data_IF_203357847273
#
_entry.id   IF_203357847273
#
_cell.length_a   1.000
_cell.length_b   1.000
_cell.length_c   1.000
_cell.angle_alpha   90.00
_cell.angle_beta   90.00
_cell.angle_gamma   90.00
#
_symmetry.space_group_name_H-M   'P 1'
#
loop_
_entity.id
_entity.type
_entity.pdbx_description
1 polymer ?
#
# COMPACT_ATOMS: atom_id res chain seq x y z
N UNK A 1 7.79 3.29 2.85
CA UNK A 1 6.85 2.69 2.09
C UNK A 1 6.50 3.98 0.81
N UNK A 2 5.87 3.52 -0.91
CA UNK A 2 6.24 4.32 -1.87
C UNK A 2 4.81 5.24 -1.76
N UNK A 3 4.59 6.08 -2.50
CA UNK A 3 3.34 7.05 -2.65
C UNK A 3 2.43 6.03 -3.03
N UNK A 4 2.68 5.69 -4.07
CA UNK A 4 0.96 4.90 -4.77
C UNK A 4 0.45 3.94 -3.44
N UNK A 5 1.19 3.44 -3.14
CA UNK A 5 0.64 2.09 -1.90
C UNK A 5 0.34 2.95 -0.69
N UNK A 6 0.51 4.10 -0.18
CA UNK A 6 0.08 4.89 0.42
C UNK A 6 -1.18 5.74 0.58
N UNK A 7 -1.02 6.19 -0.83
CA UNK A 7 -2.48 7.03 -1.35
C UNK A 7 -3.52 6.32 -1.33
N UNK A 8 -3.27 4.60 -1.87
CA UNK A 8 -4.53 3.50 -2.16
C UNK A 8 -4.51 3.42 -0.80
N UNK A 9 -3.98 3.15 0.62
CA UNK A 9 -3.97 3.15 1.32
C UNK A 9 -5.46 3.69 2.63
N UNK A 10 -4.99 5.24 2.13
CA UNK A 10 -5.65 5.87 2.17
C UNK A 10 -6.98 6.47 2.30
N UNK A 11 -7.17 6.70 0.62
CA UNK A 11 -8.15 6.49 -0.15
C UNK A 11 -9.58 5.36 0.36
N UNK A 12 -8.92 4.23 0.58
CA UNK A 12 -9.28 2.64 1.04
C UNK A 12 -9.69 2.75 2.50
N UNK A 13 -9.06 3.35 3.11
CA UNK A 13 -9.14 3.95 4.61
C UNK A 13 -10.28 4.76 4.95
N UNK A 14 -10.34 5.88 3.98
CA UNK A 14 -11.04 6.91 4.32
C UNK A 14 -12.96 6.31 3.66
N UNK A 15 -12.85 5.91 2.57
CA UNK A 15 -14.20 4.83 2.12
C UNK A 15 -14.37 4.54 2.92
N UNK A 16 -14.10 3.50 3.68
CA UNK A 16 -14.59 2.64 4.33
C UNK A 16 -15.04 3.08 5.78
N UNK A 17 -14.41 4.47 6.30
CA UNK A 17 -14.76 5.09 7.66
C UNK A 17 -16.30 5.92 6.88
N UNK A 18 -15.95 6.39 5.48
CA UNK A 18 -17.59 7.13 5.30
C UNK A 18 -18.32 6.12 4.95
N UNK A 19 -18.81 5.00 4.37
CA UNK A 19 -19.01 4.00 4.33
C UNK A 19 -19.87 3.37 5.63
N UNK A 20 -19.26 3.12 6.48
CA UNK A 20 -19.54 2.87 7.88
C UNK A 20 -20.28 3.54 8.59
N UNK A 21 -20.07 5.15 8.15
CA UNK A 21 -20.32 6.03 8.95
C UNK A 21 -21.68 6.89 8.38
N UNK A 22 -21.98 6.56 7.46
CA UNK A 22 -23.21 7.06 6.42
C UNK A 22 -22.49 8.84 6.41
N UNK A 23 -21.47 8.56 6.11
CA UNK A 23 -21.54 10.10 5.96
C UNK A 23 -20.32 10.20 4.87
N UNK A 24 -20.24 12.18 4.67
CA UNK A 24 -19.08 11.88 3.19
C UNK A 24 -18.19 11.49 3.01
N UNK A 25 -17.47 11.57 2.79
CA UNK A 25 -15.97 11.07 2.47
C UNK A 25 -15.36 12.44 2.83
N UNK A 26 -13.89 12.16 3.98
CA UNK A 26 -12.69 13.32 4.06
C UNK A 26 -11.52 12.58 3.70
N UNK A 27 -10.83 12.78 2.58
CA UNK A 27 -9.81 12.74 2.05
C UNK A 27 -9.26 14.06 1.24
N UNK A 28 -7.83 13.93 1.45
CA UNK A 28 -7.06 15.03 1.25
C UNK A 28 -5.81 14.57 0.51
N UNK A 29 -5.15 14.66 -1.11
CA UNK A 29 -4.18 14.30 -1.50
C UNK A 29 -3.18 14.70 -0.69
N UNK A 30 -2.12 14.17 -1.00
CA UNK A 30 -0.70 14.74 -0.33
C UNK A 30 -0.15 15.81 -1.41
N UNK A 31 0.73 16.51 -0.73
CA UNK A 31 1.25 17.82 -0.96
C UNK A 31 1.91 17.86 -2.57
N UNK A 32 2.08 16.65 -2.79
CA UNK A 32 2.67 16.03 -4.41
C UNK A 32 2.08 15.94 -5.16
N UNK A 33 0.66 15.69 -4.47
CA UNK A 33 -0.03 15.64 -5.75
C UNK A 33 -1.13 16.72 -6.17
N UNK A 34 -0.68 17.05 -7.74
CA UNK A 34 -1.30 18.42 -8.09
C UNK A 34 -3.23 18.08 -8.92
N UNK A 35 -3.22 16.99 -9.55
CA UNK A 35 -4.82 16.12 -9.77
C UNK A 35 -4.84 14.99 -8.85
N UNK A 36 -5.81 14.52 -8.64
CA UNK A 36 -6.30 13.41 -8.34
C UNK A 36 -7.85 13.04 -9.04
N UNK A 37 -7.59 12.26 -9.61
CA UNK A 37 -9.35 11.89 -10.53
C UNK A 37 -9.64 10.06 -10.79
N UNK A 38 -10.73 9.78 -10.58
CA UNK A 38 -11.19 8.58 -11.29
C UNK A 38 -12.00 8.44 -11.96
N UNK A 39 -11.42 7.69 -13.18
CA UNK A 39 -11.96 7.17 -14.89
C UNK A 39 -13.10 6.29 -14.00
N UNK A 40 -14.42 6.57 -14.44
CA UNK A 40 -15.35 5.45 -14.37
C UNK A 40 -15.72 4.76 -15.43
N UNK A 41 -16.24 3.47 -16.05
CA UNK A 41 -17.03 3.01 -16.90
C UNK A 41 -18.16 3.26 -17.21
N UNK A 42 -18.42 4.66 -17.91
CA UNK A 42 -19.60 4.32 -18.80
C UNK A 42 -20.50 3.20 -19.57
N UNK A 43 -21.65 3.12 -19.40
CA UNK A 43 -22.15 2.26 -20.44
C UNK A 43 -22.97 2.92 -21.74
N UNK A 44 -22.06 1.86 -22.69
CA UNK A 44 -22.73 2.00 -24.21
C UNK A 44 -21.95 3.34 -25.08
N UNK A 45 -21.72 4.36 -24.72
CA UNK A 45 -21.04 5.49 -25.51
C UNK A 45 -19.58 5.90 -25.52
N UNK A 46 -19.00 5.07 -24.14
CA UNK A 46 -17.32 4.67 -24.77
C UNK A 46 -16.62 5.98 -24.08
N UNK A 47 -17.25 7.38 -23.99
CA UNK A 47 -16.92 8.25 -22.97
C UNK A 47 -16.27 7.76 -21.71
N UNK A 48 -15.43 8.16 -21.39
CA UNK A 48 -15.49 7.88 -19.61
C UNK A 48 -15.75 8.94 -18.89
N UNK A 49 -15.69 9.46 -17.87
CA UNK A 49 -16.06 10.28 -17.11
C UNK A 49 -14.81 10.36 -16.33
N UNK A 50 -14.46 11.59 -15.52
CA UNK A 50 -13.49 11.83 -14.45
C UNK A 50 -14.53 12.46 -13.35
N UNK A 51 -14.26 11.77 -12.20
CA UNK A 51 -14.84 12.18 -11.03
C UNK A 51 -13.74 12.64 -9.94
N UNK A 52 -14.22 13.36 -9.38
CA UNK A 52 -13.48 14.05 -8.01
C UNK A 52 -13.67 12.70 -7.28
N UNK A 53 -12.83 12.26 -5.93
CA UNK A 53 -12.54 11.81 -4.71
C UNK A 53 -14.14 11.60 -4.42
N UNK A 54 -15.04 12.49 -3.88
CA UNK A 54 -15.96 12.76 -3.53
C UNK A 54 -17.32 12.14 -4.12
N UNK A 55 -17.14 12.57 -5.80
CA UNK A 55 -18.12 12.62 -6.79
C UNK A 55 -18.19 10.59 -7.18
N UNK A 56 -16.55 10.37 -7.34
CA UNK A 56 -16.51 9.15 -7.20
C UNK A 56 -17.45 7.66 -6.38
N UNK A 57 -16.82 8.18 -5.03
CA UNK A 57 -17.80 7.75 -3.59
C UNK A 57 -19.08 7.90 -4.05
N UNK A 58 -19.97 8.76 -3.91
CA UNK A 58 -21.26 8.93 -4.08
C UNK A 58 -21.94 7.99 -4.86
N UNK A 59 -20.91 8.07 -6.56
CA UNK A 59 -21.52 7.15 -7.83
C UNK A 59 -21.16 5.49 -7.23
N UNK A 60 -20.05 5.24 -6.46
CA UNK A 60 -19.79 3.61 -5.96
C UNK A 60 -21.10 3.17 -4.67
N UNK A 61 -21.42 4.25 -4.34
CA UNK A 61 -22.54 4.22 -2.86
C UNK A 61 -24.23 4.24 -3.96
N UNK A 62 -24.29 4.80 -5.03
CA UNK A 62 -25.90 4.55 -5.72
C UNK A 62 -25.53 3.61 -6.87
N UNK A 63 -23.85 2.94 -7.15
CA UNK A 63 -23.97 1.39 -7.78
C UNK A 63 -23.62 0.23 -6.43
N UNK A 64 -24.45 0.62 -5.80
CA UNK A 64 -24.79 -0.42 -4.33
C UNK A 64 -23.28 -0.89 -4.23
N UNK A 65 -22.51 -0.23 -3.75
CA UNK A 65 -20.89 -0.05 -2.85
C UNK A 65 -21.61 -1.36 -1.51
N UNK A 66 -20.94 -2.15 -1.35
CA UNK A 66 -20.74 -3.24 -0.06
C UNK A 66 -19.70 -2.87 0.96
N UNK A 67 -18.65 -3.05 -0.15
CA UNK A 67 -17.23 -2.91 1.05
C UNK A 67 -16.01 -2.70 -0.28
N UNK A 68 -14.96 -1.94 0.32
CA UNK A 68 -13.67 -1.93 -0.87
C UNK A 68 -12.25 -2.33 0.12
N UNK A 69 -11.48 -2.72 -0.68
CA UNK A 69 -10.32 -3.24 0.11
C UNK A 69 -8.88 -2.87 -0.62
N UNK A 70 -7.90 -2.70 -0.22
CA UNK A 70 -6.56 -2.23 -0.78
C UNK A 70 -6.28 -3.69 -1.10
N UNK A 71 -5.59 -3.67 -2.52
CA UNK A 71 -5.14 -5.49 -3.17
C UNK A 71 -3.27 -4.59 -3.58
N UNK A 72 -2.78 -5.36 -3.24
CA UNK A 72 -1.22 -5.47 -3.38
C UNK A 72 -0.71 -6.43 -3.87
N UNK A 73 -0.12 -7.10 -5.04
CA UNK A 73 1.16 -8.47 -4.72
C UNK A 73 1.61 -8.43 -3.75
N UNK A 74 1.94 -9.72 -2.74
CA UNK A 74 2.69 -10.35 -1.88
C UNK A 74 4.14 -10.43 -2.52
N UNK A 75 4.48 -10.52 -3.92
CA UNK A 75 5.67 -11.21 -3.90
C UNK A 75 5.63 -10.43 -5.02
N UNK A 76 6.65 -10.08 -5.48
CA UNK A 76 7.19 -9.45 -7.09
C UNK A 76 8.29 -10.19 -7.86
N UNK A 77 8.57 -10.01 -8.88
CA UNK A 77 9.78 -10.97 -9.92
C UNK A 77 10.97 -9.88 -9.95
N UNK A 78 10.93 -8.33 -9.73
CA UNK A 78 11.65 -7.77 -9.34
C UNK A 78 11.85 -6.46 -8.31
N UNK A 79 12.78 -6.40 -7.22
CA UNK A 79 12.47 -5.41 -6.53
C UNK A 79 13.26 -4.30 -6.51
N UNK A 80 13.43 -4.13 -7.48
CA UNK A 80 14.79 -3.12 -8.00
C UNK A 80 13.66 -2.38 -8.93
N UNK A 81 12.37 -2.14 -9.09
CA UNK A 81 11.58 -1.62 -9.84
C UNK A 81 10.42 -0.89 -8.71
N UNK A 82 10.54 -1.48 -7.67
CA UNK A 82 9.51 -1.10 -6.81
C UNK A 82 9.69 0.64 -6.41
N UNK A 83 10.72 1.11 -6.83
CA UNK A 83 10.78 2.34 -6.68
C UNK A 83 10.59 3.60 -7.28
N UNK A 84 9.89 2.78 -8.79
CA UNK A 84 9.29 3.65 -9.66
C UNK A 84 7.60 3.73 -9.66
N UNK A 85 6.78 4.43 -10.29
CA UNK A 85 5.43 4.51 -10.19
C UNK A 85 5.10 3.66 -10.96
N UNK A 86 3.71 3.54 -10.89
CA UNK A 86 3.02 2.26 -11.62
C UNK A 86 3.47 0.44 -11.75
N UNK A 87 4.63 0.87 -10.75
CA UNK A 87 5.08 -0.78 -10.87
C UNK A 87 4.89 -1.65 -9.64
N UNK A 88 3.82 -0.91 -8.26
CA UNK A 88 3.30 -1.64 -7.28
C UNK A 88 2.42 -2.75 -7.61
N UNK A 89 1.69 -2.33 -8.71
CA UNK A 89 0.35 -3.32 -9.15
C UNK A 89 -0.64 -3.29 -8.23
N UNK A 90 -0.80 -2.37 -7.14
CA UNK A 90 -1.42 -1.99 -6.31
C UNK A 90 -3.18 -1.57 -6.87
N UNK A 91 -3.86 -1.54 -6.03
CA UNK A 91 -5.38 -1.37 -6.90
C UNK A 91 -6.48 -1.08 -5.67
N UNK A 92 -7.39 -0.49 -5.74
CA UNK A 92 -8.72 -0.60 -4.85
C UNK A 92 -9.54 -1.99 -5.49
N UNK A 93 -10.12 -2.07 -4.48
CA UNK A 93 -11.28 -3.28 -5.19
C UNK A 93 -12.48 -3.01 -4.42
N UNK A 94 -13.29 -2.88 -5.26
CA UNK A 94 -14.64 -2.54 -5.20
C UNK A 94 -15.42 -3.50 -5.32
N UNK A 95 -16.57 -4.14 -3.97
CA UNK A 95 -17.42 -5.05 -4.16
C UNK A 95 -18.77 -4.63 -3.91
N UNK A 96 -19.86 -5.41 -4.60
CA UNK A 96 -21.29 -4.02 -4.42
C UNK A 96 -22.40 -5.46 -4.33
N UNK A 97 -23.37 -5.34 -3.61
CA UNK A 97 -24.56 -6.07 -3.35
C UNK A 97 -24.86 -6.84 -4.14
N UNK A 98 -25.10 -6.22 -5.37
CA UNK A 98 -25.49 -7.53 -6.48
C UNK A 98 -24.57 -8.83 -6.27
N UNK A 99 -23.49 -9.08 -5.68
CA UNK A 99 -22.23 -9.71 -5.96
C UNK A 99 -21.29 -9.34 -7.22
N UNK A 100 -21.59 -8.36 -7.71
CA UNK A 100 -20.27 -8.19 -9.07
C UNK A 100 -19.36 -7.41 -8.30
N UNK A 101 -18.13 -7.15 -9.37
CA UNK A 101 -16.65 -6.47 -8.58
C UNK A 101 -16.38 -5.50 -9.32
N UNK A 102 -15.80 -4.37 -9.43
CA UNK A 102 -14.71 -3.72 -9.77
C UNK A 102 -14.00 -3.72 -9.28
N UNK A 103 -12.32 -2.82 -10.23
CA UNK A 103 -10.82 -2.56 -9.50
C UNK A 103 -10.82 -1.48 -10.10
N UNK A 104 -9.69 -0.71 -9.72
CA UNK A 104 -9.07 0.66 -10.04
C UNK A 104 -7.64 0.91 -9.94
N UNK A 105 -6.96 0.69 -10.96
CA UNK A 105 -5.79 0.90 -11.38
C UNK A 105 -5.29 2.63 -11.13
N UNK A 106 -4.57 2.98 -10.86
CA UNK A 106 -3.99 4.47 -10.37
C UNK A 106 -3.07 4.52 -11.93
N UNK A 107 -2.71 5.48 -12.69
CA UNK A 107 -1.52 5.93 -13.51
C UNK A 107 -1.35 7.08 -12.93
N UNK A 108 -0.15 7.10 -12.37
CA UNK A 108 0.98 8.67 -12.14
C UNK A 108 1.60 9.23 -13.05
N UNK A 109 1.16 9.87 -13.69
CA UNK A 109 2.22 10.80 -14.30
C UNK A 109 2.51 12.27 -13.76
N UNK A 110 3.23 13.18 -14.35
CA UNK A 110 4.53 14.05 -14.01
C UNK A 110 3.49 15.39 -14.66
N UNK A 111 2.94 15.75 -13.40
CA UNK A 111 2.39 17.05 -13.87
C UNK A 111 2.84 17.99 -14.81
N UNK A 112 1.91 18.74 -16.07
CA UNK A 112 2.21 19.24 -16.48
C UNK A 112 2.90 20.84 -16.42
N UNK A 113 2.68 21.39 -15.01
CA UNK A 113 3.48 22.44 -13.83
C UNK A 113 5.12 22.22 -14.03
N UNK A 114 5.26 20.65 -13.82
CA UNK A 114 6.83 20.29 -13.52
C UNK A 114 6.85 20.06 -11.97
N UNK A 115 6.03 20.44 -11.44
CA UNK A 115 6.45 19.92 -9.99
C UNK A 115 5.31 18.94 -9.64
N UNK A 116 4.98 18.21 -8.86
CA UNK A 116 4.36 17.05 -8.98
C UNK A 116 3.46 16.16 -9.32
N UNK A 117 2.47 15.26 -9.19
CA UNK A 117 2.10 14.15 -9.84
C UNK A 117 0.63 14.81 -10.02
N UNK A 118 -0.27 14.35 -11.22
CA UNK A 118 -1.55 13.74 -11.58
C UNK A 118 -1.46 12.71 -11.38
N UNK A 119 -2.66 11.73 -10.93
CA UNK A 119 -3.02 10.35 -10.59
C UNK A 119 -4.37 10.11 -10.99
N UNK A 120 -4.41 9.57 -12.03
CA UNK A 120 -5.95 8.91 -12.71
C UNK A 120 -6.15 7.74 -12.27
N UNK A 121 -7.16 7.26 -11.43
CA UNK A 121 -7.87 5.76 -11.24
C UNK A 121 -8.41 5.50 -11.97
N UNK A 122 -8.42 4.34 -12.86
CA UNK A 122 -9.08 3.88 -14.11
C UNK A 122 -10.04 2.87 -13.49
N UNK A 123 -11.41 3.19 -14.02
CA UNK A 123 -12.01 1.53 -13.54
C UNK A 123 -11.80 0.52 -14.43
N UNK A 124 -11.80 -0.96 -14.07
CA UNK A 124 -12.09 -2.20 -15.20
C UNK A 124 -12.88 -3.17 -14.19
N UNK A 125 -13.38 -3.40 -14.84
CA UNK A 125 -14.47 -4.79 -14.17
C UNK A 125 -13.83 -6.16 -13.97
N UNK A 126 -14.09 -6.57 -12.76
CA UNK A 126 -13.99 -7.55 -12.17
C UNK A 126 -14.33 -8.64 -12.43
N UNK A 127 -14.24 -9.75 -13.55
CA UNK A 127 -14.58 -11.16 -13.74
C UNK A 127 -14.30 -11.94 -12.74
N UNK A 128 -15.17 -12.26 -11.49
CA UNK A 128 -14.42 -13.36 -10.55
C UNK A 128 -15.70 -14.34 -10.50
N UNK A 129 -14.86 -15.33 -9.96
CA UNK A 129 -15.63 -17.11 -10.27
C UNK A 129 -16.15 -16.87 -8.43
N UNK A 130 -15.64 -16.76 -7.41
CA UNK A 130 -16.12 -16.70 -6.23
C UNK A 130 -16.26 -15.32 -6.16
N UNK A 131 -17.90 -14.94 -4.83
CA UNK A 131 -18.27 -13.55 -4.22
C UNK A 131 -17.83 -13.50 -3.12
N UNK A 132 -16.70 -14.14 -2.39
CA UNK A 132 -16.37 -14.01 -1.09
C UNK A 132 -14.84 -12.73 -1.29
N UNK A 133 -15.58 -11.77 -0.25
CA UNK A 133 -14.50 -10.92 -0.07
C UNK A 133 -13.00 -11.54 0.53
N UNK A 134 -11.96 -11.19 0.04
CA UNK A 134 -10.78 -11.83 0.55
C UNK A 134 -10.72 -11.66 1.95
N UNK A 135 -9.97 -12.36 2.85
CA UNK A 135 -9.60 -12.34 3.67
C UNK A 135 -7.92 -12.28 3.97
N UNK A 136 -7.78 -11.51 5.24
CA UNK A 136 -6.51 -11.43 5.26
C UNK A 136 -5.89 -11.65 6.76
N UNK A 137 -4.71 -12.62 7.23
CA UNK A 137 -4.09 -13.12 8.25
C UNK A 137 -3.83 -12.27 8.65
N UNK A 138 -3.65 -12.06 10.43
CA UNK A 138 -2.95 -11.29 11.13
C UNK A 138 -1.46 -11.89 11.20
N UNK A 139 0.12 -11.49 10.22
CA UNK A 139 0.70 -12.00 10.72
C UNK A 139 2.21 -11.10 11.21
N UNK A 140 1.64 -10.50 12.39
CA UNK A 140 2.32 -9.29 13.02
C UNK A 140 3.31 -10.96 13.83
N UNK A 141 3.35 -11.53 14.29
CA UNK A 141 4.03 -12.20 14.86
C UNK A 141 5.47 -12.61 14.18
N UNK A 142 5.22 -13.47 12.96
CA UNK A 142 5.70 -13.61 11.93
C UNK A 142 6.29 -12.12 11.65
N UNK A 143 6.06 -11.27 11.06
CA UNK A 143 6.53 -10.02 10.71
C UNK A 143 7.69 -9.27 11.83
N UNK A 144 7.44 -9.72 13.13
CA UNK A 144 8.52 -9.33 14.65
C UNK A 144 9.63 -10.14 14.06
N UNK A 145 9.90 -11.36 13.77
CA UNK A 145 10.70 -12.25 13.43
C UNK A 145 11.22 -12.02 12.37
N UNK A 146 11.00 -12.18 11.02
CA UNK A 146 11.68 -11.60 10.46
C UNK A 146 12.18 -9.81 9.89
N UNK A 147 11.87 -9.17 11.00
CA UNK A 147 11.70 -7.96 11.15
C UNK A 147 13.57 -7.93 12.23
N UNK A 148 13.70 -8.85 12.75
CA UNK A 148 14.47 -9.55 14.26
C UNK A 148 15.69 -9.82 12.86
N UNK A 149 15.93 -10.74 12.04
CA UNK A 149 16.05 -11.64 11.25
C UNK A 149 17.39 -10.56 10.43
N UNK A 150 16.14 -9.92 9.54
CA UNK A 150 16.76 -8.93 8.67
C UNK A 150 17.49 -7.76 9.35
N UNK A 151 16.91 -7.08 10.75
CA UNK A 151 18.04 -6.52 11.51
C UNK A 151 19.69 -7.15 11.89
N UNK A 152 19.50 -8.16 11.79
CA UNK A 152 20.84 -8.96 12.21
C UNK A 152 21.47 -9.39 10.86
N UNK A 153 20.60 -9.62 10.17
CA UNK A 153 21.57 -9.47 9.00
C UNK A 153 21.94 -8.00 8.32
N UNK A 154 21.56 -7.10 8.62
CA UNK A 154 22.17 -5.69 8.31
C UNK A 154 23.25 -5.51 9.22
N UNK A 155 23.13 -5.50 10.04
CA UNK A 155 24.47 -5.47 10.76
C UNK A 155 25.27 -6.37 10.49
N UNK A 156 25.50 -7.45 10.20
CA UNK A 156 26.68 -8.43 9.75
C UNK A 156 27.58 -8.11 8.37
N UNK A 157 26.47 -7.25 7.49
CA UNK A 157 26.56 -6.74 6.09
C UNK A 157 27.44 -5.50 6.29
N UNK A 158 27.04 -4.50 7.79
CA UNK A 158 27.90 -3.49 7.84
C UNK A 158 26.52 -1.90 7.46
N UNK A 159 25.47 -2.89 7.22
CA UNK A 159 24.22 -1.70 6.92
C UNK A 159 23.51 -1.26 7.94
N UNK A 160 24.38 -0.33 9.11
CA UNK A 160 23.56 -0.16 10.54
C UNK A 160 22.55 0.85 10.58
N UNK A 161 22.42 1.26 9.35
CA UNK A 161 21.44 2.70 9.61
C UNK A 161 19.87 1.82 8.78
N UNK A 162 20.25 1.06 8.23
CA UNK A 162 19.03 -0.14 8.38
C UNK A 162 18.90 -1.18 9.35
N UNK A 163 19.25 -1.36 9.60
CA UNK A 163 19.35 -2.31 11.12
C UNK A 163 18.25 -1.41 11.98
N UNK A 164 18.91 0.10 11.91
CA UNK A 164 17.79 0.88 13.06
C UNK A 164 16.31 1.24 12.06
N UNK A 165 16.30 1.11 11.12
CA UNK A 165 14.99 0.79 10.55
C UNK A 165 14.56 -0.60 10.86
N UNK A 166 14.68 -1.35 10.42
CA UNK A 166 14.11 -2.63 11.22
C UNK A 166 13.81 -2.70 12.66
N UNK A 167 14.75 -2.27 13.43
CA UNK A 167 14.59 -2.41 14.70
C UNK A 167 13.37 -0.92 15.56
N UNK A 168 13.49 0.37 14.56
CA UNK A 168 12.50 0.78 15.06
C UNK A 168 10.55 0.42 14.21
N UNK A 169 11.07 -0.26 13.00
CA UNK A 169 9.61 -0.57 12.40
C UNK A 169 8.85 -1.64 13.32
N UNK A 170 9.99 -2.68 14.54
CA UNK A 170 9.90 -3.83 14.97
C UNK A 170 9.36 -3.08 16.45
N UNK A 171 9.51 -1.86 17.10
CA UNK A 171 8.95 -1.00 18.26
C UNK A 171 8.09 -0.72 17.85
N UNK A 172 7.36 -0.09 16.66
CA UNK A 172 5.86 0.18 16.09
C UNK A 172 4.58 -0.75 16.18
N UNK A 173 5.71 -1.97 16.53
CA UNK A 173 4.72 -3.22 16.77
C UNK A 173 4.59 -3.39 18.35
N UNK A 174 5.34 -2.83 18.96
CA UNK A 174 5.63 -3.62 20.33
C UNK A 174 4.49 -2.25 21.08
N UNK A 175 4.90 -0.99 20.81
CA UNK A 175 4.66 0.15 21.79
C UNK A 175 3.46 0.94 20.92
N UNK A 176 2.39 1.17 21.41
CA UNK A 176 1.22 2.06 21.61
C UNK A 176 2.13 3.73 21.50
N UNK A 177 2.85 4.13 21.98
CA UNK A 177 3.22 5.57 21.98
C UNK A 177 4.20 6.09 21.42
N UNK A 178 4.26 5.88 19.71
CA UNK A 178 5.28 6.46 19.11
C UNK A 178 4.61 7.52 18.18
N UNK A 179 5.54 8.63 18.28
CA UNK A 179 5.24 9.70 17.75
C UNK A 179 4.87 10.45 15.95
N UNK A 180 3.70 10.73 15.97
CA UNK A 180 3.39 10.72 14.50
C UNK A 180 4.25 11.11 13.27
N UNK A 181 4.62 10.88 12.69
CA UNK A 181 5.67 11.09 11.65
C UNK A 181 4.44 11.73 10.18
N UNK A 182 3.47 10.93 9.73
CA UNK A 182 2.70 11.47 8.53
C UNK A 182 1.18 11.22 9.11
N UNK A 183 0.54 11.84 8.00
CA UNK A 183 -1.02 11.77 7.70
C UNK A 183 -1.24 10.51 7.78
N UNK A 184 -1.86 9.83 8.98
CA UNK A 184 -2.20 7.96 8.68
C UNK A 184 -3.28 8.00 8.30
N UNK A 185 -3.66 6.83 7.55
CA UNK A 185 -4.65 6.67 7.23
C UNK A 185 -5.69 6.31 8.18
N UNK A 186 -7.20 6.61 7.69
CA UNK A 186 -8.16 6.98 8.43
C UNK A 186 -8.82 5.12 10.03
N UNK A 187 -7.98 4.17 9.79
CA UNK A 187 -8.17 3.19 10.24
C UNK A 187 -8.02 3.27 12.25
N UNK A 188 -8.56 2.00 12.46
CA UNK A 188 -8.38 2.00 13.90
C UNK A 188 -7.28 1.77 14.37
N UNK A 189 -6.72 2.43 15.61
CA UNK A 189 -5.56 2.22 16.74
C UNK A 189 -5.00 1.25 16.60
N UNK A 190 -5.40 0.12 16.76
CA UNK A 190 -5.09 -1.12 16.81
C UNK A 190 -4.21 -1.38 15.35
N UNK A 191 -5.03 -1.06 14.16
CA UNK A 191 -3.87 -1.09 12.69
C UNK A 191 -3.21 -0.20 12.58
N UNK A 192 -3.18 0.80 12.92
CA UNK A 192 -2.02 2.02 13.02
C UNK A 192 -0.84 1.83 12.96
N UNK A 193 -0.75 0.74 14.36
CA UNK A 193 0.69 0.39 15.01
C UNK A 193 1.21 -0.56 13.48
N UNK A 194 0.36 -1.60 13.35
CA UNK A 194 0.97 -2.33 11.72
C UNK A 194 1.32 -1.66 10.76
N UNK A 195 0.44 -0.82 10.52
CA UNK A 195 0.24 0.06 9.59
C UNK A 195 1.91 1.06 9.41
N UNK A 196 1.99 1.54 10.50
CA UNK A 196 3.42 2.74 10.95
C UNK A 196 4.79 1.30 10.67
N UNK A 197 4.52 0.26 11.59
CA UNK A 197 5.52 -0.29 10.79
C UNK A 197 5.99 -1.03 9.91
N UNK A 198 5.21 -1.68 9.32
CA UNK A 198 5.21 -1.98 7.33
C UNK A 198 5.99 -0.68 6.37
N UNK A 199 4.87 0.64 6.95
CA UNK A 199 5.48 1.78 6.08
C UNK A 199 7.10 1.88 6.20
N UNK A 200 7.67 1.88 7.90
CA UNK A 200 8.86 2.29 8.29
C UNK A 200 9.53 1.33 7.40
N UNK A 201 9.61 -0.26 7.45
CA UNK A 201 10.42 -1.20 7.16
C UNK A 201 10.25 -1.54 5.71
N UNK A 202 8.98 -0.65 5.19
CA UNK A 202 9.26 -0.65 3.17
C UNK A 202 10.20 0.24 2.59
N UNK A 203 11.22 -0.51 2.77
CA UNK A 203 13.07 0.20 2.16
C UNK A 203 13.37 0.15 0.88
N UNK A 204 12.57 -1.04 -0.19
CA UNK A 204 12.55 -1.12 -1.34
C UNK A 204 12.68 -0.31 -2.52
N UNK A 205 12.26 0.90 -2.52
CA UNK A 205 12.51 2.10 -3.56
C UNK A 205 13.19 2.95 -3.19
N UNK A 206 13.76 3.84 -3.85
CA UNK A 206 14.32 4.85 -4.74
C UNK A 206 15.77 4.72 -4.19
N UNK A 207 17.09 5.52 -4.77
CA UNK A 207 17.82 5.55 -4.81
C UNK A 207 18.75 5.57 -3.14
N UNK A 208 19.41 4.98 -2.82
CA UNK A 208 19.88 4.69 -1.24
C UNK A 208 18.86 3.29 -0.69
N UNK A 209 18.17 2.83 -1.70
CA UNK A 209 17.61 1.63 -0.88
C UNK A 209 18.03 0.41 -0.58
N UNK A 210 16.95 -0.65 0.41
CA UNK A 210 17.53 -1.58 0.07
C UNK A 210 18.48 -2.63 -0.85
N UNK A 211 17.75 -2.23 -1.67
CA UNK A 211 17.85 -2.89 -3.57
C UNK A 211 19.07 -2.42 -3.73
N UNK A 212 20.11 -1.50 -3.22
CA UNK A 212 21.24 -0.92 -4.11
C UNK A 212 22.38 -1.36 -3.27
N UNK A 213 23.00 -0.88 -2.38
CA UNK A 213 24.60 -1.82 -2.42
C UNK A 213 24.18 -2.78 -0.66
N UNK A 214 23.29 -2.90 -0.34
CA UNK A 214 23.17 -4.27 0.64
C UNK A 214 23.61 -5.47 0.10
N UNK A 215 22.67 -5.69 -1.24
CA UNK A 215 23.38 -6.70 -1.70
C UNK A 215 24.40 -7.08 -1.99
N UNK A 216 25.14 -6.27 -2.51
CA UNK A 216 26.76 -6.18 -3.08
C UNK A 216 27.47 -6.83 -1.95
N UNK A 217 26.94 -5.62 -0.36
CA UNK A 217 27.88 -5.91 0.44
C UNK A 217 27.36 -7.20 0.84
N UNK A 218 26.23 -7.83 1.46
CA UNK A 218 25.45 -9.14 1.56
C UNK A 218 26.72 -10.19 0.57
N UNK A 219 26.82 -10.33 -0.54
CA UNK A 219 27.37 -10.78 -1.88
C UNK A 219 29.06 -10.98 -1.45
N UNK A 220 29.71 -9.93 -0.99
CA UNK A 220 31.11 -10.10 -0.59
C UNK A 220 30.95 -10.49 0.41
N UNK A 221 30.49 -11.07 1.46
CA UNK A 221 30.53 -11.13 2.75
C UNK A 221 29.96 -12.84 2.44
N UNK A 222 29.61 -13.46 1.38
CA UNK A 222 29.03 -15.11 1.44
C UNK A 222 27.61 -15.25 1.81
N UNK A 223 26.70 -14.21 1.99
CA UNK A 223 25.61 -13.74 2.37
C UNK A 223 24.68 -13.47 1.70
N UNK A 224 25.02 -13.34 0.47
CA UNK A 224 23.92 -13.27 -0.92
C UNK A 224 22.54 -13.94 -0.68
N UNK A 225 22.60 -15.10 -0.76
CA UNK A 225 21.56 -16.00 -0.66
C UNK A 225 20.39 -15.64 0.64
N UNK A 226 21.34 -15.69 1.76
CA UNK A 226 20.25 -14.89 2.56
C UNK A 226 19.79 -13.35 3.04
N UNK A 227 20.20 -12.79 2.16
CA UNK A 227 19.75 -11.15 2.10
C UNK A 227 18.23 -11.46 1.02
N UNK A 228 18.63 -12.48 -0.33
CA UNK A 228 17.52 -12.17 -1.07
C UNK A 228 16.25 -13.03 -0.39
N UNK A 229 16.72 -14.08 0.50
CA UNK A 229 15.34 -15.18 1.25
C UNK A 229 14.87 -13.84 1.91
N UNK A 230 15.52 -13.19 3.35
CA UNK A 230 15.22 -12.05 3.93
C UNK A 230 14.78 -11.14 3.29
N UNK A 231 15.36 -10.37 2.19
CA UNK A 231 14.12 -9.10 1.62
C UNK A 231 13.18 -9.58 0.87
N UNK A 232 12.86 -10.65 0.61
CA UNK A 232 11.82 -11.70 0.11
C UNK A 232 10.61 -11.74 1.15
N UNK A 233 11.13 -12.53 1.82
CA UNK A 233 10.12 -12.60 3.88
C UNK A 233 9.70 -10.81 3.71
N UNK A 234 10.52 -9.96 3.82
CA UNK A 234 10.64 -8.81 4.66
C UNK A 234 9.53 -8.52 3.45
N UNK A 235 9.69 -8.42 2.29
CA UNK A 235 8.61 -7.53 1.11
C UNK A 235 7.18 -8.14 1.64
N UNK A 236 7.31 -9.57 1.95
CA UNK A 236 6.07 -10.26 1.51
C UNK A 236 5.40 -9.64 3.07
N UNK A 237 6.14 -9.89 4.22
CA UNK A 237 5.27 -9.72 5.46
C UNK A 237 4.97 -8.07 5.72
N UNK A 238 5.71 -7.48 4.56
CA UNK A 238 5.50 -5.99 4.81
C UNK A 238 4.05 -6.01 4.01
N UNK A 239 3.31 -6.52 2.76
CA UNK A 239 2.49 -5.89 2.45
C UNK A 239 1.25 -7.16 2.68
N UNK A 240 1.48 -7.86 3.40
CA UNK A 240 0.51 -8.50 4.12
C UNK A 240 0.23 -7.73 5.44
N UNK A 241 1.26 -7.16 6.40
CA UNK A 241 0.58 -6.37 7.16
C UNK A 241 -0.11 -5.02 7.01
N UNK A 242 0.19 -4.68 5.75
CA UNK A 242 -0.45 -3.51 4.97
C UNK A 242 -1.58 -3.87 4.26
N UNK A 243 -1.94 -5.13 4.15
CA UNK A 243 -3.43 -6.05 3.59
C UNK A 243 -4.39 -5.98 4.90
N UNK A 244 -3.69 -6.46 5.88
CA UNK A 244 -4.57 -6.81 7.59
C UNK A 244 -4.95 -5.04 8.15
N UNK A 245 -3.91 -4.43 7.96
CA UNK A 245 -4.04 -3.21 8.73
C UNK A 245 -5.17 -2.20 8.18
N UNK A 246 -5.51 -2.24 6.58
CA UNK A 246 -6.24 -1.51 6.21
C UNK A 246 -7.54 -2.05 5.69
N UNK A 247 -7.67 -3.36 5.62
CA UNK A 247 -8.70 -4.29 5.25
C UNK A 247 -9.41 -5.17 5.96
N UNK A 248 -8.77 -5.25 7.23
CA UNK A 248 -9.37 -5.92 8.75
C UNK A 248 -10.03 -5.18 9.58
N UNK A 249 -11.21 -4.52 9.89
CA UNK A 249 -11.87 -3.63 10.72
C UNK A 249 -13.39 -3.30 10.26
#
# INVERSE_FOLDING_TARGET
MNGQMYQIACIVAATRKALKSGKEICYKPEKYTNKLSFQILLSENGEATELSVADWFENLKEKGLKDLQLFCPISVNDRGILGFSNTTQSSILCFYKDGKASYFLPNWEVAFAGSGWDVTYTEFEWKRSSQDIPHYENNIEEFKEILTRIENLAIKIECDNFAKVFHSARNHLLDLDTTKVLEEPQIPPQNQNIFRAASAADVFGGMGSWNDEPGCLAQDKGLGQQYDDLSDQLLRNIRLAILFAINEW
#
